data_IF_943399501406
#
_entry.id   IF_943399501406
#
_cell.length_a   1.000
_cell.length_b   1.000
_cell.length_c   1.000
_cell.angle_alpha   90.00
_cell.angle_beta   90.00
_cell.angle_gamma   90.00
#
_symmetry.space_group_name_H-M   'P 1'
#
loop_
_entity.id
_entity.type
_entity.pdbx_description
1 polymer ?
#
# COMPACT_ATOMS: atom_id res chain seq x y z
N UNK A 1 -9.48 -22.28 24.78
CA UNK A 1 -10.11 -21.00 24.89
C UNK A 1 -10.55 -20.74 24.00
N UNK A 2 -11.88 -19.44 23.84
CA UNK A 2 -12.49 -19.51 22.59
C UNK A 2 -12.32 -17.67 22.68
N UNK A 3 -12.01 -17.31 22.04
CA UNK A 3 -11.27 -15.75 21.65
C UNK A 3 -12.87 -15.35 21.25
N UNK A 4 -12.89 -13.77 21.66
CA UNK A 4 -13.87 -12.94 20.92
C UNK A 4 -13.84 -12.73 19.75
N UNK A 5 -12.19 -12.22 19.17
CA UNK A 5 -11.58 -11.68 17.94
C UNK A 5 -10.44 -12.50 17.85
N UNK A 6 -10.60 -12.78 16.49
CA UNK A 6 -8.87 -13.05 15.89
C UNK A 6 -8.54 -12.46 14.45
N UNK A 7 -7.45 -12.13 14.74
CA UNK A 7 -6.86 -11.31 13.43
C UNK A 7 -6.02 -12.06 12.68
N UNK A 8 -5.93 -12.51 11.71
CA UNK A 8 -4.63 -12.57 10.95
C UNK A 8 -4.04 -11.24 9.89
N UNK A 9 -2.63 -11.93 10.06
CA UNK A 9 -2.13 -10.84 9.36
C UNK A 9 -1.51 -9.44 10.46
N UNK A 10 0.04 -9.38 10.79
CA UNK A 10 0.53 -8.33 11.21
C UNK A 10 0.89 -7.35 10.84
N UNK A 11 0.40 -7.14 9.59
CA UNK A 11 0.61 -6.00 8.60
C UNK A 11 -0.19 -4.75 9.19
N UNK A 12 -0.14 -3.48 8.90
CA UNK A 12 -0.27 -2.27 9.36
C UNK A 12 -2.07 -2.08 9.23
N UNK A 13 -2.90 -3.03 8.45
CA UNK A 13 -4.09 -2.94 8.52
C UNK A 13 -4.68 -3.78 9.47
N UNK A 14 -3.86 -5.03 9.27
CA UNK A 14 -4.64 -6.02 10.59
C UNK A 14 -4.06 -5.53 11.93
N UNK A 15 -2.93 -4.88 12.24
CA UNK A 15 -3.01 -4.39 13.19
C UNK A 15 -4.42 -3.29 13.73
N UNK A 16 -3.91 -2.50 13.01
CA UNK A 16 -5.11 -1.04 13.47
C UNK A 16 -6.67 -2.18 13.21
N UNK A 17 -6.58 -2.80 12.67
CA UNK A 17 -8.34 -3.75 12.71
C UNK A 17 -8.70 -4.24 14.57
N UNK A 18 -7.17 -4.98 14.75
CA UNK A 18 -7.01 -5.33 15.91
C UNK A 18 -7.09 -4.02 17.51
N UNK A 19 -6.12 -3.44 17.11
CA UNK A 19 -6.54 -2.38 18.17
C UNK A 19 -7.46 -1.80 18.24
N UNK A 20 -8.45 -1.49 16.80
CA UNK A 20 -9.75 -0.72 16.68
C UNK A 20 -10.73 -2.03 17.62
N UNK A 21 -10.72 -3.27 17.31
CA UNK A 21 -11.60 -3.71 18.05
C UNK A 21 -11.43 -3.67 19.53
N UNK A 22 -10.28 -3.69 19.73
CA UNK A 22 -10.06 -3.59 21.42
C UNK A 22 -10.69 -2.56 21.96
N UNK A 23 -10.09 -1.14 21.12
CA UNK A 23 -11.06 0.12 21.66
C UNK A 23 -12.26 0.47 21.60
N UNK A 24 -12.92 -0.37 20.26
CA UNK A 24 -14.63 -0.49 20.33
C UNK A 24 -15.17 -0.96 21.56
N UNK A 25 -14.40 -2.55 21.91
CA UNK A 25 -14.82 -3.48 22.23
C UNK A 25 -14.26 -3.53 23.92
N UNK A 26 -14.02 -2.59 25.01
CA UNK A 26 -13.06 -2.98 25.80
C UNK A 26 -13.22 -4.29 26.89
N UNK A 27 -12.44 -4.68 27.16
CA UNK A 27 -12.55 -6.57 27.84
C UNK A 27 -12.78 -7.76 27.16
N UNK A 28 -12.68 -7.43 25.28
CA UNK A 28 -12.82 -8.72 25.02
C UNK A 28 -11.95 -9.30 24.62
N UNK A 29 -11.84 -10.49 24.31
CA UNK A 29 -10.77 -11.72 24.15
C UNK A 29 -10.11 -11.28 22.53
N UNK A 30 -8.76 -10.95 22.34
CA UNK A 30 -8.09 -10.82 20.89
C UNK A 30 -6.77 -11.39 20.94
N UNK A 31 -6.88 -12.41 19.83
CA UNK A 31 -5.77 -12.69 19.27
C UNK A 31 -5.09 -12.26 18.05
N UNK A 32 -3.95 -12.19 17.67
CA UNK A 32 -3.67 -11.64 16.33
C UNK A 32 -2.52 -12.86 16.09
N UNK A 33 -2.68 -13.35 14.80
CA UNK A 33 -1.63 -13.99 14.20
C UNK A 33 -0.85 -13.81 13.19
N UNK A 34 0.67 -13.53 13.26
CA UNK A 34 1.60 -13.50 12.66
C UNK A 34 2.48 -14.55 11.84
N UNK A 35 2.90 -14.73 10.66
CA UNK A 35 3.47 -15.66 10.23
C UNK A 35 4.71 -15.24 10.27
N UNK A 36 5.24 -14.12 10.04
CA UNK A 36 6.55 -13.85 10.32
C UNK A 36 7.27 -13.42 11.77
N UNK A 37 8.14 -13.96 11.83
CA UNK A 37 8.82 -12.94 13.72
C UNK A 37 8.97 -11.94 13.93
N UNK A 38 8.27 -11.06 13.15
CA UNK A 38 7.91 -9.41 12.93
C UNK A 38 7.05 -8.97 12.74
N UNK A 39 6.32 -8.18 13.27
CA UNK A 39 5.70 -6.97 12.38
C UNK A 39 5.65 -6.46 11.37
N UNK A 40 4.87 -6.52 10.63
CA UNK A 40 5.01 -5.14 9.31
C UNK A 40 5.93 -5.71 8.26
N UNK A 41 6.23 -7.06 8.43
CA UNK A 41 7.96 -7.33 7.59
C UNK A 41 7.63 -7.49 6.00
N UNK A 42 6.39 -7.36 4.79
CA UNK A 42 6.00 -7.42 4.10
C UNK A 42 5.65 -6.21 3.34
N UNK A 43 4.64 -5.86 2.85
CA UNK A 43 4.08 -4.73 2.21
C UNK A 43 4.46 -3.07 2.89
N UNK A 44 3.96 -3.56 4.35
CA UNK A 44 4.11 -2.02 5.15
C UNK A 44 5.67 -1.91 5.23
N UNK A 45 6.28 -2.82 5.48
CA UNK A 45 8.18 -2.60 5.43
C UNK A 45 8.47 -2.31 4.10
N UNK A 46 7.87 -2.65 3.10
CA UNK A 46 8.72 -2.56 1.35
C UNK A 46 7.69 -1.70 0.88
N UNK A 47 7.54 -0.12 0.90
CA UNK A 47 7.35 1.01 0.71
C UNK A 47 8.12 2.93 0.98
N UNK A 48 7.45 3.38 0.12
CA UNK A 48 8.09 5.12 0.20
C UNK A 48 7.65 5.14 1.37
N UNK A 49 7.41 5.10 2.48
CA UNK A 49 6.78 5.59 3.55
C UNK A 49 5.73 6.57 3.81
N UNK A 50 5.29 6.95 2.25
CA UNK A 50 4.32 8.56 2.07
C UNK A 50 3.23 8.75 3.24
N UNK A 51 3.16 9.57 3.73
CA UNK A 51 1.73 9.52 4.53
C UNK A 51 0.86 11.08 3.00
N UNK A 52 0.04 9.93 2.01
CA UNK A 52 -0.44 10.70 1.28
C UNK A 52 -1.44 11.63 1.46
N UNK A 53 -1.70 12.91 0.53
CA UNK A 53 -2.83 14.30 0.94
C UNK A 53 -4.26 13.67 -0.32
N UNK A 54 -3.87 12.47 -0.95
CA UNK A 54 -5.11 12.19 -1.55
C UNK A 54 -5.40 12.65 -3.06
N UNK A 55 -4.43 13.14 -3.72
CA UNK A 55 -4.68 14.52 -4.73
C UNK A 55 -5.08 13.54 -5.72
N UNK A 56 -4.75 12.52 -6.00
CA UNK A 56 -4.88 11.37 -7.65
C UNK A 56 -6.49 10.93 -7.38
N UNK A 57 -7.02 10.35 -6.51
CA UNK A 57 -8.30 9.97 -6.16
C UNK A 57 -9.44 10.30 -6.55
N UNK A 58 -10.05 9.63 -7.26
CA UNK A 58 -11.38 10.14 -8.00
C UNK A 58 -12.68 11.05 -7.28
N UNK A 59 -12.74 12.24 -6.87
CA UNK A 59 -13.97 13.07 -6.10
C UNK A 59 -15.03 12.00 -5.73
N UNK A 60 -15.19 11.70 -4.11
CA UNK A 60 -16.51 11.14 -3.77
C UNK A 60 -15.89 8.79 -3.52
N UNK A 61 -14.96 9.35 -4.13
CA UNK A 61 -14.49 7.71 -3.83
C UNK A 61 -14.06 7.22 -2.33
N UNK A 62 -13.74 5.88 -2.35
CA UNK A 62 -13.79 5.43 -0.56
C UNK A 62 -12.31 5.88 -0.86
N UNK A 63 -11.47 5.68 -1.17
CA UNK A 63 -10.01 6.07 -1.31
C UNK A 63 -9.79 7.42 -1.03
N UNK A 64 -10.43 8.77 -1.87
CA UNK A 64 -10.03 9.91 -1.34
C UNK A 64 -10.59 10.18 -0.19
N UNK A 65 -11.90 9.60 0.82
CA UNK A 65 -12.19 9.87 1.84
C UNK A 65 -11.48 9.12 2.77
N UNK A 66 -11.22 8.21 2.52
CA UNK A 66 -10.14 7.31 3.84
C UNK A 66 -8.64 7.84 4.08
N UNK A 67 -8.58 8.38 2.68
CA UNK A 67 -6.45 9.10 2.41
C UNK A 67 -6.78 10.30 3.31
N UNK A 68 -8.07 10.84 3.34
CA UNK A 68 -7.75 12.16 3.83
C UNK A 68 -7.72 12.04 5.13
N UNK A 69 -9.24 11.63 5.80
CA UNK A 69 -9.44 10.79 6.90
C UNK A 69 -7.62 10.04 7.90
N UNK A 70 -7.32 9.59 6.70
CA UNK A 70 -6.28 8.27 6.90
C UNK A 70 -4.62 9.66 7.19
N UNK A 71 -4.35 10.40 6.67
CA UNK A 71 -3.27 11.19 6.88
C UNK A 71 -3.33 12.08 7.91
N UNK A 72 -4.61 12.63 8.71
CA UNK A 72 -4.73 13.10 9.95
C UNK A 72 -4.27 12.39 10.99
N UNK A 73 -5.43 10.99 11.10
CA UNK A 73 -5.14 9.71 12.24
C UNK A 73 -3.69 9.62 12.12
N UNK A 74 -3.02 9.24 10.76
CA UNK A 74 -1.43 8.88 10.57
C UNK A 74 -0.63 9.51 11.80
N UNK A 75 -0.88 10.92 11.30
CA UNK A 75 0.17 12.27 12.08
C UNK A 75 -0.49 12.13 13.32
N UNK A 76 -1.21 12.18 14.39
CA UNK A 76 -2.48 12.24 14.93
C UNK A 76 -1.57 11.31 16.32
N UNK A 77 -1.53 10.12 15.38
CA UNK A 77 -0.87 8.93 15.94
C UNK A 77 0.14 8.82 16.61
N UNK A 78 1.25 9.39 15.68
CA UNK A 78 2.68 9.47 15.23
C UNK A 78 3.01 10.27 16.72
N UNK A 79 2.21 11.87 16.44
CA UNK A 79 2.35 12.50 17.66
C UNK A 79 2.02 11.82 18.99
N UNK A 80 1.32 11.63 19.07
CA UNK A 80 0.44 10.16 20.37
C UNK A 80 1.74 9.16 20.76
N UNK A 81 2.76 9.02 20.02
CA UNK A 81 3.17 7.90 19.95
C UNK A 81 4.59 7.94 20.27
N UNK A 82 5.14 9.72 19.99
CA UNK A 82 6.90 9.73 19.31
C UNK A 82 7.43 9.24 18.53
N UNK A 83 6.80 8.90 17.65
CA UNK A 83 6.96 8.31 16.31
C UNK A 83 8.09 9.71 15.33
N UNK A 84 8.62 8.96 14.68
CA UNK A 84 9.42 10.20 13.62
C UNK A 84 8.57 10.50 12.84
N UNK A 85 8.13 11.91 12.32
CA UNK A 85 7.59 12.01 11.11
C UNK A 85 7.76 13.37 10.79
N UNK A 86 7.64 13.52 9.18
CA UNK A 86 7.87 14.85 8.65
C UNK A 86 6.97 14.85 7.79
N UNK A 87 6.43 16.71 7.69
CA UNK A 87 5.59 16.84 6.56
C UNK A 87 6.09 17.54 5.73
N UNK A 88 7.08 17.04 4.98
CA UNK A 88 8.01 17.53 3.85
C UNK A 88 7.10 18.10 2.54
N UNK A 89 5.88 18.30 2.52
CA UNK A 89 5.38 18.06 1.22
C UNK A 89 5.64 17.45 -0.19
N UNK A 90 5.09 17.40 -1.52
CA UNK A 90 5.36 17.09 -2.35
C UNK A 90 5.05 18.03 -3.30
N UNK A 91 5.34 17.76 -4.82
CA UNK A 91 6.00 18.50 -5.80
C UNK A 91 5.33 17.31 -7.18
N UNK A 92 4.31 18.06 -8.06
CA UNK A 92 3.85 17.14 -9.07
C UNK A 92 4.39 17.73 -10.40
N UNK A 93 5.44 17.80 -10.79
CA UNK A 93 6.02 18.32 -11.90
C UNK A 93 5.60 17.98 -13.10
N UNK A 94 5.66 18.76 -14.02
CA UNK A 94 5.11 18.59 -15.40
C UNK A 94 6.64 18.96 -16.48
N UNK A 95 6.76 17.83 -16.87
CA UNK A 95 7.78 17.89 -17.77
C UNK A 95 7.83 18.02 -19.41
N UNK A 96 6.37 18.04 -19.88
CA UNK A 96 6.07 18.74 -21.11
C UNK A 96 4.42 19.31 -21.47
N UNK A 97 4.14 19.82 -22.17
CA UNK A 97 2.85 20.32 -22.27
C UNK A 97 1.71 19.56 -22.28
N UNK A 98 1.95 18.27 -22.39
CA UNK A 98 0.63 17.71 -21.81
C UNK A 98 0.82 17.37 -20.41
N UNK A 99 1.82 17.00 -20.03
CA UNK A 99 1.36 17.02 -18.28
C UNK A 99 1.35 18.44 -17.64
N UNK A 100 1.76 19.61 -18.52
CA UNK A 100 0.85 21.15 -17.74
C UNK A 100 -0.38 20.46 -18.09
N UNK A 101 -0.91 20.28 -19.24
CA UNK A 101 -2.61 20.30 -19.37
C UNK A 101 -2.90 19.30 -18.14
N UNK A 102 -2.64 17.66 -18.19
CA UNK A 102 -2.95 17.17 -16.76
C UNK A 102 -2.65 17.51 -15.37
N UNK A 103 -1.71 18.69 -15.20
CA UNK A 103 -1.43 18.63 -13.97
C UNK A 103 -2.73 19.92 -14.03
N UNK A 104 -2.85 21.02 -14.65
CA UNK A 104 -4.11 21.63 -14.72
C UNK A 104 -5.52 20.67 -14.52
N UNK A 105 -6.03 19.93 -14.89
CA UNK A 105 -6.88 19.16 -14.45
C UNK A 105 -7.24 18.32 -13.00
N UNK A 106 -5.31 18.36 -12.21
CA UNK A 106 -5.38 17.64 -10.95
C UNK A 106 -5.37 18.50 -10.05
N UNK A 107 -5.38 20.13 -10.44
CA UNK A 107 -5.60 21.21 -9.64
C UNK A 107 -6.94 21.50 -9.19
N UNK A 108 -7.80 21.53 -10.30
CA UNK A 108 -9.36 21.15 -10.45
C UNK A 108 -9.89 20.51 -9.59
N UNK A 109 -9.66 19.27 -9.23
CA UNK A 109 -9.82 17.52 -8.81
C UNK A 109 -9.34 18.10 -7.06
N UNK A 110 -8.99 18.86 -6.78
CA UNK A 110 -8.04 18.90 -5.47
C UNK A 110 -9.20 20.03 -4.79
N UNK A 111 -9.24 20.83 -5.23
CA UNK A 111 -10.08 21.27 -4.85
C UNK A 111 -11.13 21.16 -4.70
N UNK A 112 -12.27 19.95 -5.79
CA UNK A 112 -13.13 18.85 -5.01
C UNK A 112 -12.77 17.74 -4.04
N UNK A 113 -11.76 17.25 -3.74
CA UNK A 113 -11.24 17.16 -2.58
C UNK A 113 -11.09 17.88 -1.59
N UNK A 114 -11.08 19.04 -1.64
CA UNK A 114 -10.77 19.69 -0.59
C UNK A 114 -9.30 19.49 0.14
N UNK A 115 -8.47 20.00 -0.57
CA UNK A 115 -7.01 19.47 -0.48
C UNK A 115 -6.54 20.29 -0.85
N UNK A 116 -5.55 21.38 -0.03
CA UNK A 116 -4.58 22.04 -0.66
C UNK A 116 -3.91 22.33 -1.05
N UNK A 117 -3.27 23.04 -2.42
CA UNK A 117 -2.30 22.80 -3.17
C UNK A 117 -2.31 24.10 -4.08
N UNK A 118 -0.79 24.33 -4.48
CA UNK A 118 -0.44 25.53 -4.83
C UNK A 118 0.37 25.10 -6.00
N UNK A 119 -0.33 25.97 -6.75
CA UNK A 119 0.63 26.19 -8.22
C UNK A 119 1.60 26.74 -8.22
N UNK A 120 2.42 26.42 -8.91
CA UNK A 120 3.48 26.82 -8.94
C UNK A 120 4.29 26.93 -10.66
N UNK A 121 4.97 28.10 -10.74
CA UNK A 121 5.45 28.29 -12.07
C UNK A 121 6.60 27.60 -12.12
N UNK A 122 7.43 27.55 -13.22
CA UNK A 122 8.83 27.10 -13.70
C UNK A 122 9.72 27.95 -12.51
N UNK A 123 9.89 29.17 -12.58
CA UNK A 123 10.50 29.59 -12.04
C UNK A 123 10.72 29.43 -10.32
N UNK A 124 9.50 29.81 -9.86
CA UNK A 124 9.10 28.99 -8.50
C UNK A 124 9.58 27.50 -7.87
N UNK A 125 9.21 26.69 -9.14
CA UNK A 125 9.99 25.43 -8.84
C UNK A 125 11.30 25.45 -8.83
N UNK A 126 11.97 25.95 -9.57
CA UNK A 126 13.27 26.13 -9.46
C UNK A 126 13.90 26.76 -8.11
N UNK A 127 13.61 27.70 -7.89
CA UNK A 127 13.49 28.07 -6.61
C UNK A 127 13.51 27.20 -5.06
N UNK A 128 12.57 26.61 -5.10
CA UNK A 128 12.24 25.27 -4.13
C UNK A 128 13.21 24.39 -4.48
N UNK A 129 13.33 24.08 -5.72
CA UNK A 129 14.16 22.63 -5.55
C UNK A 129 15.15 23.18 -7.05
N UNK A 130 15.90 23.46 -6.62
CA UNK A 130 16.95 23.89 -7.33
C UNK A 130 17.66 22.83 -8.58
N UNK A 131 17.32 21.53 -7.94
CA UNK A 131 18.27 20.42 -8.83
C UNK A 131 16.82 19.85 -9.69
N UNK A 132 15.81 20.25 -9.55
CA UNK A 132 14.41 19.69 -10.56
C UNK A 132 14.17 20.54 -11.21
N UNK A 133 13.84 20.04 -12.89
CA UNK A 133 13.67 20.79 -14.00
C UNK A 133 12.16 20.52 -14.09
N UNK A 134 11.15 21.54 -14.96
CA UNK A 134 9.99 21.14 -15.42
C UNK A 134 9.21 22.72 -15.75
N UNK A 135 8.04 22.94 -16.70
CA UNK A 135 7.67 23.46 -16.96
C UNK A 135 6.79 24.09 -15.71
N UNK A 136 6.40 23.46 -14.57
CA UNK A 136 5.45 23.73 -13.39
C UNK A 136 5.38 22.64 -12.42
N UNK A 137 4.95 22.54 -11.74
CA UNK A 137 4.44 22.39 -10.23
C UNK A 137 3.13 22.15 -9.90
N UNK A 138 2.45 20.91 -9.30
CA UNK A 138 1.53 21.42 -8.13
C UNK A 138 2.24 20.84 -6.86
N UNK A 139 2.76 22.41 -5.66
CA UNK A 139 2.57 21.72 -4.40
C UNK A 139 1.72 21.50 -3.23
N UNK A 140 2.12 20.17 -2.79
CA UNK A 140 0.92 19.78 -1.56
C UNK A 140 1.51 19.56 -0.33
N UNK A 141 1.31 21.22 0.54
CA UNK A 141 2.09 21.15 1.91
C UNK A 141 1.99 19.75 2.49
N UNK A 142 0.86 19.38 2.51
CA UNK A 142 -0.01 18.55 3.54
C UNK A 142 0.17 17.25 3.48
N UNK A 143 1.66 16.91 2.32
CA UNK A 143 1.82 15.53 2.03
C UNK A 143 3.41 15.22 3.28
N UNK A 144 3.74 14.10 3.66
CA UNK A 144 4.72 13.61 5.08
C UNK A 144 5.60 12.27 4.56
N UNK A 145 6.38 11.44 5.12
CA UNK A 145 6.62 10.66 5.36
C UNK A 145 6.77 10.07 6.93
N UNK A 146 6.86 8.98 6.52
CA UNK A 146 7.09 7.83 8.21
C UNK A 146 7.70 6.54 7.92
N UNK A 147 8.46 6.30 9.13
CA UNK A 147 8.46 4.85 9.10
C UNK A 147 6.97 3.77 9.57
N UNK A 148 6.64 3.34 8.53
CA UNK A 148 5.47 2.45 8.30
C UNK A 148 5.71 0.99 9.80
N UNK A 149 6.90 1.06 9.76
CA UNK A 149 7.71 -0.44 10.60
C UNK A 149 7.41 0.16 12.06
N UNK A 150 7.81 1.29 12.23
CA UNK A 150 7.52 2.24 13.71
C UNK A 150 6.02 2.49 13.69
N UNK A 151 5.71 2.70 12.85
CA UNK A 151 4.18 2.55 13.45
C UNK A 151 3.43 1.22 13.62
N UNK A 152 3.40 0.31 12.86
CA UNK A 152 3.38 -1.16 13.55
C UNK A 152 3.61 -1.27 14.29
N UNK A 153 5.07 -1.15 15.28
CA UNK A 153 5.36 -1.62 16.26
C UNK A 153 4.77 -0.76 17.49
N UNK A 154 4.47 0.24 17.16
CA UNK A 154 3.89 1.24 17.88
C UNK A 154 2.20 0.51 18.47
N UNK A 155 1.69 0.26 17.12
CA UNK A 155 0.83 -0.58 17.08
C UNK A 155 0.49 -2.16 17.93
N UNK A 156 1.78 -2.41 17.47
CA UNK A 156 1.83 -3.75 18.55
C UNK A 156 1.92 -3.69 20.11
N UNK A 157 2.34 -2.48 20.52
CA UNK A 157 2.13 -2.30 21.66
C UNK A 157 1.09 -1.55 22.52
N UNK A 158 0.39 -1.24 21.64
CA UNK A 158 -0.49 -0.40 22.18
C UNK A 158 -1.66 -1.86 22.30
N UNK A 159 -1.53 -2.62 21.03
CA UNK A 159 -2.63 -3.71 21.20
C UNK A 159 -2.84 -5.19 22.54
N UNK A 160 -0.97 -4.86 23.01
CA UNK A 160 -0.52 -5.78 23.78
C UNK A 160 -0.92 -4.76 25.60
N UNK A 161 -1.34 -3.21 25.10
CA UNK A 161 -1.21 -2.54 26.54
C UNK A 161 -2.85 -2.50 26.50
N UNK A 162 -3.96 -3.06 25.89
CA UNK A 162 -4.95 -3.15 25.66
C UNK A 162 -5.27 -4.42 25.99
N UNK A 163 -4.59 -4.64 26.45
CA UNK A 163 -5.26 -7.08 26.82
C UNK A 163 -5.12 -7.52 25.14
N UNK A 164 -4.53 -7.41 23.89
CA UNK A 164 -4.95 -7.93 23.31
C UNK A 164 -3.13 -8.74 22.86
N UNK A 165 -3.58 -10.05 21.99
CA UNK A 165 -2.53 -11.09 22.43
C UNK A 165 -1.92 -10.97 20.75
N UNK A 166 -0.36 -11.19 20.88
CA UNK A 166 -0.35 -11.21 19.61
C UNK A 166 0.96 -12.22 19.31
N UNK A 167 0.93 -13.66 18.64
CA UNK A 167 1.87 -14.55 17.81
C UNK A 167 2.40 -14.48 17.08
N UNK A 168 3.48 -14.31 17.16
CA UNK A 168 4.61 -14.60 15.76
C UNK A 168 4.72 -15.59 15.47
N UNK A 169 5.40 -15.75 14.06
CA UNK A 169 5.66 -17.62 13.78
C UNK A 169 4.73 -18.20 13.47
N UNK A 170 3.52 -17.39 13.69
CA UNK A 170 2.61 -18.68 13.87
C UNK A 170 1.86 -18.13 11.92
N UNK A 171 2.35 -19.35 11.31
CA UNK A 171 1.80 -19.34 10.07
C UNK A 171 -0.20 -20.33 9.94
N UNK A 172 -0.78 -19.56 9.88
CA UNK A 172 -2.16 -20.18 9.38
C UNK A 172 -2.34 -20.65 8.08
N UNK A 173 -2.46 -22.39 8.54
CA UNK A 173 -2.94 -23.37 7.69
C UNK A 173 -4.35 -23.76 7.19
N UNK A 174 -5.34 -23.97 8.58
CA UNK A 174 -6.64 -23.74 7.89
C UNK A 174 -7.74 -22.79 8.72
N UNK A 175 -8.70 -23.12 8.13
CA UNK A 175 -9.47 -22.10 8.33
C UNK A 175 -11.09 -22.49 7.88
N UNK A 176 -11.50 -23.08 9.30
CA UNK A 176 -13.07 -23.20 9.15
C UNK A 176 -14.27 -22.99 10.12
N UNK A 177 -15.01 -22.29 9.65
CA UNK A 177 -16.42 -21.39 10.15
C UNK A 177 -17.42 -22.27 10.52
N UNK A 178 -17.83 -22.67 11.64
CA UNK A 178 -18.28 -23.68 12.24
C UNK A 178 -19.60 -22.71 12.95
N UNK A 179 -21.11 -23.17 13.24
CA UNK A 179 -22.13 -22.56 13.78
C UNK A 179 -21.70 -21.12 14.30
N UNK A 180 -20.91 -21.55 15.46
CA UNK A 180 -20.66 -20.74 17.20
C UNK A 180 -19.44 -19.92 16.92
N UNK A 181 -18.55 -20.51 16.18
CA UNK A 181 -16.86 -19.83 16.01
C UNK A 181 -16.37 -20.10 14.57
N UNK A 182 -15.08 -19.80 14.49
CA UNK A 182 -14.14 -20.16 13.73
C UNK A 182 -13.07 -20.78 14.03
N UNK A 183 -12.59 -22.00 13.47
CA UNK A 183 -11.70 -22.80 14.01
C UNK A 183 -10.05 -22.26 12.96
N UNK A 184 -9.03 -21.79 13.80
CA UNK A 184 -8.02 -21.47 13.14
C UNK A 184 -6.68 -22.43 13.43
N UNK A 185 -6.30 -23.62 11.90
CA UNK A 185 -5.75 -24.02 12.15
C UNK A 185 -3.93 -23.50 11.58
N UNK A 186 -3.05 -23.16 12.46
CA UNK A 186 -1.78 -23.15 12.02
C UNK A 186 -0.44 -23.86 12.51
N UNK A 187 0.97 -23.22 12.09
CA UNK A 187 2.00 -23.63 12.32
C UNK A 187 2.20 -23.91 14.03
N UNK A 188 2.21 -24.86 14.63
CA UNK A 188 1.95 -24.72 16.07
C UNK A 188 0.90 -25.17 16.73
N UNK A 189 0.37 -24.19 17.16
CA UNK A 189 -0.83 -24.16 17.69
C UNK A 189 -1.76 -23.73 17.09
N UNK A 190 -3.14 -23.92 17.80
CA UNK A 190 -4.58 -24.04 16.68
C UNK A 190 -5.48 -23.06 17.69
N UNK A 191 -6.18 -22.10 17.17
CA UNK A 191 -7.13 -21.08 17.88
C UNK A 191 -8.74 -21.32 17.33
N UNK A 192 -9.64 -20.69 18.70
CA UNK A 192 -10.82 -20.65 18.02
C UNK A 192 -11.21 -19.10 18.28
N UNK A 193 -12.05 -18.60 17.67
CA UNK A 193 -12.50 -17.12 17.99
C UNK A 193 -14.27 -17.35 17.70
N UNK A 194 -14.80 -16.52 18.00
CA UNK A 194 -16.31 -16.22 17.41
C UNK A 194 -16.63 -15.70 16.33
N UNK A 195 -15.79 -14.20 16.18
CA UNK A 195 -15.43 -13.68 14.87
C UNK A 195 -13.78 -13.83 14.50
N UNK A 196 -13.51 -13.54 13.03
CA UNK A 196 -12.09 -13.49 12.18
C UNK A 196 -12.13 -12.59 11.13
N UNK A 197 -11.03 -11.93 11.51
CA UNK A 197 -10.81 -10.73 10.60
C UNK A 197 -9.31 -11.06 9.79
N UNK A 198 -9.58 -11.54 8.44
CA UNK A 198 -7.98 -11.49 7.56
C UNK A 198 -7.77 -10.91 6.90
N UNK A 199 -6.35 -10.14 7.63
CA UNK A 199 -5.87 -9.24 6.57
C UNK A 199 -4.30 -9.56 5.59
N UNK A 200 -4.57 -10.67 4.87
CA UNK A 200 -3.96 -11.16 4.76
C UNK A 200 -2.16 -10.35 3.23
N UNK A 201 -3.33 -9.46 3.10
CA UNK A 201 -2.15 -8.95 2.09
C UNK A 201 -1.72 -9.76 0.90
N UNK A 202 -0.75 -9.52 0.55
CA UNK A 202 -0.22 -10.75 -0.50
C UNK A 202 -1.08 -11.76 -0.46
N UNK A 203 -1.38 -12.56 0.06
CA UNK A 203 -1.86 -13.72 0.72
C UNK A 203 -3.17 -13.77 0.97
N UNK A 204 -4.09 -12.97 0.34
CA UNK A 204 -5.47 -12.10 0.90
C UNK A 204 -6.55 -13.52 -0.25
N UNK A 205 -6.14 -13.70 -1.12
CA UNK A 205 -7.07 -14.86 -1.72
C UNK A 205 -6.66 -15.76 -1.54
N UNK A 206 -5.78 -16.15 -1.56
CA UNK A 206 -5.41 -17.77 -0.76
C UNK A 206 -5.91 -18.03 0.98
N UNK A 207 -5.49 -17.26 1.49
CA UNK A 207 -6.44 -17.44 2.56
C UNK A 207 -7.92 -17.03 2.59
N UNK A 208 -8.65 -16.25 1.57
CA UNK A 208 -10.18 -16.72 1.35
C UNK A 208 -10.67 -18.04 1.05
N UNK A 209 -9.39 -18.47 -0.33
CA UNK A 209 -10.15 -20.10 -0.39
C UNK A 209 -9.35 -21.45 0.34
N UNK A 210 -8.44 -20.62 1.18
CA UNK A 210 -8.70 -21.70 2.30
C UNK A 210 -9.25 -21.53 3.44
N UNK A 211 -10.33 -20.86 3.41
CA UNK A 211 -11.49 -20.41 4.62
C UNK A 211 -12.85 -20.64 3.53
N UNK A 212 -12.55 -21.30 2.41
CA UNK A 212 -13.75 -22.19 2.01
C UNK A 212 -14.58 -20.75 0.85
N UNK A 213 -14.05 -19.62 1.05
CA UNK A 213 -14.55 -19.03 0.07
C UNK A 213 -14.66 -18.76 -1.10
N UNK A 214 -15.89 -18.58 -1.86
CA UNK A 214 -16.11 -18.05 -3.65
C UNK A 214 -15.62 -16.82 -3.36
N UNK A 215 -14.39 -16.81 -4.48
CA UNK A 215 -13.58 -15.45 -5.13
C UNK A 215 -13.81 -15.23 -6.54
N UNK A 216 -13.79 -14.19 -6.82
CA UNK A 216 -13.65 -14.52 -8.50
C UNK A 216 -12.48 -13.46 -9.14
N UNK A 217 -11.75 -13.48 -7.86
CA UNK A 217 -10.01 -12.73 -8.26
C UNK A 217 -9.00 -13.41 -7.46
N UNK A 218 -7.80 -12.88 -8.15
CA UNK A 218 -6.58 -13.26 -8.12
C UNK A 218 -5.44 -12.30 -7.39
N UNK A 219 -4.73 -12.48 -6.58
CA UNK A 219 -3.56 -11.56 -6.42
C UNK A 219 -2.53 -12.17 -7.71
N UNK A 220 -1.96 -10.58 -8.12
CA UNK A 220 -0.84 -10.92 -8.84
C UNK A 220 -0.16 -9.78 -8.10
N UNK A 221 1.21 -10.41 -7.99
CA UNK A 221 1.88 -9.65 -7.14
C UNK A 221 2.67 -8.50 -8.61
N UNK A 222 2.77 -7.56 -8.10
CA UNK A 222 3.32 -6.25 -9.14
C UNK A 222 4.69 -5.83 -8.19
N UNK A 223 6.08 -6.54 -8.81
CA UNK A 223 7.14 -5.68 -8.24
C UNK A 223 7.84 -4.48 -8.74
N UNK A 224 7.85 -3.21 -7.78
CA UNK A 224 8.44 -2.26 -7.66
C UNK A 224 10.05 -2.14 -7.06
N UNK A 225 10.68 -1.74 -8.17
CA UNK A 225 12.04 -1.84 -8.22
C UNK A 225 12.02 -0.40 -7.44
N UNK A 226 12.94 -0.12 -6.76
CA UNK A 226 13.78 0.72 -6.10
C UNK A 226 15.04 1.47 -6.50
N UNK A 227 15.63 1.93 -6.38
CA UNK A 227 17.01 2.53 -5.94
C UNK A 227 17.23 3.57 -4.88
N UNK A 228 18.75 3.41 -4.34
CA UNK A 228 18.59 4.72 -2.82
C UNK A 228 20.22 5.30 -3.79
N UNK A 229 19.93 6.44 -3.61
CA UNK A 229 20.98 7.58 -4.11
C UNK A 229 22.04 7.35 -3.09
N UNK A 230 23.40 7.69 -3.52
CA UNK A 230 24.28 8.09 -2.63
C UNK A 230 23.95 8.79 -1.75
N UNK A 231 24.90 9.06 -0.29
CA UNK A 231 24.77 9.64 1.35
C UNK A 231 24.97 11.25 0.49
N UNK A 232 25.85 11.75 -0.54
CA UNK A 232 26.22 12.60 -1.03
C UNK A 232 25.13 13.40 -1.93
N UNK A 233 23.73 13.02 -2.29
CA UNK A 233 22.91 13.44 -2.78
C UNK A 233 21.70 13.06 -1.77
N UNK A 234 21.59 12.46 -0.44
CA UNK A 234 20.80 12.81 0.03
C UNK A 234 20.03 14.17 0.40
N UNK A 235 20.55 15.25 0.27
CA UNK A 235 19.86 16.48 0.17
C UNK A 235 19.87 17.22 -1.27
N UNK A 236 18.72 16.60 -2.43
CA UNK A 236 19.11 16.56 -3.78
C UNK A 236 17.97 17.13 -3.95
N UNK A 237 16.97 16.75 -3.23
CA UNK A 237 15.64 17.17 -2.98
C UNK A 237 15.10 17.72 -1.69
N UNK A 238 14.65 18.71 -1.74
CA UNK A 238 13.43 18.92 -0.02
C UNK A 238 12.22 18.54 0.09
N UNK A 239 11.84 18.32 -1.06
CA UNK A 239 10.20 17.72 -1.00
C UNK A 239 10.14 16.24 -1.77
N UNK A 240 8.95 15.66 -1.64
CA UNK A 240 8.66 15.06 -2.43
C UNK A 240 8.53 15.18 -4.20
N UNK A 241 9.43 14.06 -4.75
CA UNK A 241 8.86 14.86 -6.26
C UNK A 241 8.51 13.79 -7.42
N UNK A 242 7.18 13.95 -7.53
CA UNK A 242 6.43 12.70 -8.17
C UNK A 242 6.41 13.40 -9.93
N UNK A 243 5.71 12.39 -11.05
CA UNK A 243 5.56 12.99 -12.07
C UNK A 243 4.03 13.81 -12.02
N UNK A 244 3.90 14.39 -13.25
CA UNK A 244 2.30 13.78 -13.15
C UNK A 244 1.79 12.83 -14.17
N UNK A 245 0.15 12.11 -13.18
CA UNK A 245 -0.15 10.61 -13.82
C UNK A 245 -0.58 11.00 -14.95
N UNK A 246 -0.25 9.25 -15.77
CA UNK A 246 -0.79 9.06 -16.95
C UNK A 246 -2.03 8.62 -16.53
N UNK A 247 -3.14 8.72 -16.86
CA UNK A 247 -4.38 7.83 -16.26
C UNK A 247 -4.50 6.35 -17.71
N UNK A 248 -3.50 6.57 -18.82
CA UNK A 248 -3.58 5.22 -19.22
C UNK A 248 -2.75 4.62 -18.35
N UNK A 249 -1.89 4.97 -17.34
CA UNK A 249 -0.83 3.40 -17.19
C UNK A 249 -1.70 3.22 -15.68
N UNK A 250 -0.89 1.71 -15.50
CA UNK A 250 -1.98 0.98 -14.25
C UNK A 250 -1.42 1.88 -13.06
N UNK A 251 -0.39 2.26 -13.10
CA UNK A 251 0.81 2.72 -11.80
C UNK A 251 1.59 4.06 -11.99
N UNK A 252 1.88 4.39 -11.10
CA UNK A 252 2.59 5.94 -11.16
C UNK A 252 4.05 5.59 -11.66
N UNK A 253 4.22 7.00 -12.51
CA UNK A 253 6.14 6.80 -13.03
C UNK A 253 6.89 7.10 -11.70
N UNK A 254 8.18 6.82 -12.25
CA UNK A 254 9.59 7.16 -10.96
C UNK A 254 9.56 8.32 -10.35
N UNK A 255 9.51 8.20 -8.93
CA UNK A 255 9.53 9.35 -8.10
C UNK A 255 11.34 9.33 -7.60
N UNK A 256 11.13 10.86 -6.90
CA UNK A 256 12.15 10.94 -6.17
C UNK A 256 12.18 10.84 -4.47
N UNK A 257 11.80 10.14 -3.72
CA UNK A 257 11.06 10.10 -2.48
C UNK A 257 12.68 10.34 -1.40
N UNK A 258 12.40 11.43 -0.74
CA UNK A 258 12.99 11.45 0.61
C UNK A 258 12.57 10.29 1.43
N UNK A 259 13.40 9.90 2.35
CA UNK A 259 12.86 9.28 3.51
C UNK A 259 13.24 9.51 4.94
N UNK A 260 12.42 8.56 5.96
CA UNK A 260 11.95 9.45 7.26
C UNK A 260 13.61 9.52 7.82
N UNK A 261 14.59 8.62 7.48
CA UNK A 261 15.61 8.29 8.15
C UNK A 261 16.86 9.19 6.97
N UNK A 262 16.47 10.27 6.43
CA UNK A 262 17.27 11.14 5.50
C UNK A 262 17.74 10.37 3.81
N UNK A 263 17.64 9.53 3.59
CA UNK A 263 18.03 8.87 2.71
C UNK A 263 16.73 9.49 2.02
N UNK A 264 17.55 9.47 0.01
CA UNK A 264 16.82 9.21 -1.31
C UNK A 264 16.40 8.02 -1.62
N UNK A 265 15.06 7.59 -1.78
CA UNK A 265 15.04 6.83 -3.24
C UNK A 265 14.83 7.12 -4.63
N UNK A 266 14.92 5.99 -5.36
CA UNK A 266 14.14 6.61 -6.47
C UNK A 266 13.52 5.21 -7.04
N UNK A 267 12.30 5.59 -7.42
CA UNK A 267 11.56 4.77 -7.76
C UNK A 267 9.53 4.87 -7.24
N UNK A 268 8.92 3.64 -7.19
CA UNK A 268 9.16 2.70 -8.12
C UNK A 268 9.02 2.33 -9.53
N UNK A 269 9.65 1.43 -10.17
CA UNK A 269 8.57 1.00 -11.73
C UNK A 269 7.72 0.04 -11.26
N UNK A 270 6.97 -0.88 -12.34
CA UNK A 270 5.97 -1.78 -11.82
C UNK A 270 6.12 -2.59 -12.56
N UNK A 271 6.71 -3.90 -12.43
CA UNK A 271 7.11 -5.34 -13.24
C UNK A 271 6.36 -6.68 -12.30
N UNK A 272 5.73 -7.33 -13.06
CA UNK A 272 5.38 -8.70 -12.77
C UNK A 272 6.27 -9.34 -11.84
N UNK A 273 5.67 -9.31 -10.99
CA UNK A 273 7.16 -10.19 -9.43
C UNK A 273 6.03 -11.82 -10.11
N UNK A 274 7.27 -12.81 -10.00
CA UNK A 274 7.25 -14.04 -9.70
C UNK A 274 7.85 -14.82 -8.23
N UNK A 275 7.32 -14.21 -7.33
CA UNK A 275 7.36 -14.29 -6.05
C UNK A 275 6.32 -13.35 -5.36
N UNK A 276 5.13 -13.73 -4.64
CA UNK A 276 4.81 -12.51 -3.31
C UNK A 276 5.29 -11.76 -2.95
N UNK A 277 6.24 -12.84 -1.98
CA UNK A 277 6.69 -12.47 -0.87
C UNK A 277 8.36 -12.74 -1.20
N UNK A 278 8.94 -12.28 -2.75
CA UNK A 278 10.20 -12.65 -2.90
C UNK A 278 10.87 -11.22 -3.25
N UNK A 279 11.25 -10.59 -2.27
CA UNK A 279 11.80 -9.17 -2.61
C UNK A 279 13.70 -9.24 -2.93
N UNK A 280 14.42 -10.22 -3.31
CA UNK A 280 15.91 -10.16 -4.35
C UNK A 280 15.11 -9.73 -5.79
N UNK A 281 15.91 -9.51 -6.51
CA UNK A 281 15.76 -9.07 -8.16
C UNK A 281 15.22 -10.44 -8.59
N UNK A 282 15.89 -11.52 -8.31
CA UNK A 282 15.88 -13.20 -8.91
C UNK A 282 15.05 -14.01 -8.38
N UNK A 283 14.21 -13.16 -7.32
CA UNK A 283 13.04 -14.63 -6.67
C UNK A 283 11.80 -15.06 -7.42
N UNK A 284 11.91 -16.02 -7.66
CA UNK A 284 11.62 -16.64 -8.64
C UNK A 284 10.31 -17.99 -7.38
N UNK A 285 8.87 -17.92 -7.45
CA UNK A 285 8.50 -19.09 -6.98
C UNK A 285 7.19 -19.68 -7.41
N UNK A 286 7.47 -21.04 -8.26
CA UNK A 286 7.14 -22.11 -8.72
C UNK A 286 5.81 -21.89 -8.77
N UNK A 287 5.02 -21.99 -7.41
CA UNK A 287 3.53 -22.16 -6.66
C UNK A 287 2.98 -20.54 -6.48
N UNK A 288 3.86 -19.66 -6.63
CA UNK A 288 2.71 -18.42 -6.98
C UNK A 288 2.65 -18.13 -7.95
N UNK A 289 3.77 -18.01 -8.99
CA UNK A 289 3.68 -17.84 -10.47
C UNK A 289 2.75 -18.91 -11.53
N UNK A 290 2.44 -19.87 -10.99
CA UNK A 290 1.51 -21.06 -11.50
C UNK A 290 0.06 -20.62 -11.40
N UNK A 291 -0.38 -20.06 -9.76
CA UNK A 291 -1.00 -19.69 -9.40
C UNK A 291 -2.07 -18.32 -10.08
N UNK A 292 -1.57 -16.96 -10.18
CA UNK A 292 -1.89 -16.24 -11.39
C UNK A 292 -1.54 -16.28 -12.44
N UNK A 293 -0.75 -17.17 -13.30
CA UNK A 293 -0.82 -17.63 -14.48
C UNK A 293 -1.39 -18.71 -14.86
N UNK A 294 -2.19 -19.60 -14.02
CA UNK A 294 -3.30 -20.34 -14.91
C UNK A 294 -5.10 -19.25 -14.42
N UNK A 295 -4.75 -17.78 -14.39
CA UNK A 295 -5.84 -17.79 -14.00
C UNK A 295 -6.20 -16.88 -15.16
N UNK A 296 -7.17 -17.00 -16.10
CA UNK A 296 -7.35 -16.16 -16.82
C UNK A 296 -7.28 -14.76 -17.01
N UNK A 297 -8.29 -14.14 -16.02
CA UNK A 297 -7.92 -12.53 -15.41
C UNK A 297 -6.49 -11.81 -15.98
N UNK A 298 -5.80 -12.72 -15.46
CA UNK A 298 -4.19 -11.96 -15.30
C UNK A 298 -4.06 -11.96 -17.07
N UNK A 299 -3.78 -13.13 -18.03
CA UNK A 299 -4.08 -12.80 -19.61
C UNK A 299 -4.72 -11.94 -20.19
N UNK A 300 -5.81 -11.82 -19.74
CA UNK A 300 -6.58 -10.60 -20.71
C UNK A 300 -6.04 -8.93 -20.34
N UNK A 301 -5.64 -8.93 -18.89
CA UNK A 301 -4.81 -7.82 -17.71
C UNK A 301 -3.38 -7.38 -18.94
N UNK A 302 -2.28 -8.35 -18.79
CA UNK A 302 -1.50 -8.19 -19.82
C UNK A 302 -2.00 -7.89 -21.20
N UNK A 303 -2.62 -8.25 -21.83
CA UNK A 303 -2.96 -7.85 -23.62
C UNK A 303 -3.55 -6.71 -23.23
N UNK A 304 -4.59 -6.32 -22.66
CA UNK A 304 -5.42 -4.98 -22.37
C UNK A 304 -3.86 -3.76 -22.30
N UNK A 305 -2.63 -4.54 -21.34
CA UNK A 305 -2.06 -3.04 -21.05
C UNK A 305 -0.42 -3.21 -22.06
N UNK A 306 -0.59 -3.88 -23.04
CA UNK A 306 0.79 -4.18 -23.52
C UNK A 306 1.39 -3.43 -23.69
N UNK A 307 1.28 -2.41 -23.88
CA UNK A 307 2.08 -1.27 -24.03
C UNK A 307 3.18 -0.65 -23.03
N UNK A 308 2.34 -0.64 -22.11
CA UNK A 308 2.75 -0.36 -20.68
C UNK A 308 3.51 -1.54 -20.32
N UNK A 309 2.96 -2.53 -20.30
CA UNK A 309 3.52 -3.77 -19.65
C UNK A 309 5.39 -4.25 -20.50
N UNK A 310 5.34 -3.62 -21.59
CA UNK A 310 6.68 -3.61 -22.21
C UNK A 310 7.61 -2.70 -22.48
N UNK A 311 6.76 -1.30 -21.84
CA UNK A 311 8.05 -0.06 -21.32
C UNK A 311 8.47 -0.45 -20.09
N UNK A 312 7.47 -0.72 -19.30
CA UNK A 312 8.27 -1.37 -17.71
C UNK A 312 8.99 -2.56 -17.49
N UNK A 313 8.93 -3.34 -18.46
CA UNK A 313 9.96 -4.33 -18.81
C UNK A 313 10.85 -4.14 -18.65
N UNK A 314 11.13 -3.46 -20.10
CA UNK A 314 12.08 -2.64 -20.90
C UNK A 314 12.83 -1.85 -19.55
N UNK A 315 12.25 -1.08 -18.75
CA UNK A 315 12.77 -0.05 -17.75
C UNK A 315 13.44 -1.33 -16.54
N UNK A 316 12.85 -1.66 -16.39
CA UNK A 316 13.34 -3.00 -15.18
C UNK A 316 14.77 -3.79 -15.54
N UNK A 317 14.46 -3.88 -17.15
CA UNK A 317 15.92 -5.28 -17.36
C UNK A 317 17.38 -3.98 -18.06
N UNK A 318 16.83 -2.41 -17.79
CA UNK A 318 17.68 -1.81 -18.56
C UNK A 318 17.72 -0.53 -17.52
N UNK A 319 18.22 -0.65 -17.25
CA UNK A 319 19.14 0.61 -15.87
C UNK A 319 19.40 2.18 -16.33
N UNK A 320 19.39 1.94 -17.56
CA UNK A 320 20.12 3.63 -18.11
C UNK A 320 18.45 3.71 -18.96
N UNK A 321 17.38 3.07 -19.13
CA UNK A 321 15.98 3.43 -19.98
C UNK A 321 15.39 4.51 -17.97
N UNK A 322 15.81 3.14 -17.00
CA UNK A 322 15.08 3.96 -15.65
C UNK A 322 15.84 5.41 -15.30
N UNK A 323 16.86 5.79 -15.39
CA UNK A 323 17.74 6.77 -15.63
C UNK A 323 17.10 7.80 -16.44
N UNK A 324 16.54 7.77 -17.68
CA UNK A 324 16.11 8.76 -18.64
C UNK A 324 14.91 9.13 -17.97
N UNK A 325 13.92 8.15 -17.51
CA UNK A 325 12.79 8.06 -16.73
C UNK A 325 13.23 9.57 -15.61
N UNK A 326 13.94 9.42 -14.67
CA UNK A 326 14.31 10.08 -13.61
C UNK A 326 15.01 11.42 -14.00
N UNK A 327 15.67 11.30 -15.26
CA UNK A 327 16.62 12.82 -15.83
C UNK A 327 15.45 13.67 -16.42
N UNK A 328 14.22 13.43 -16.76
CA UNK A 328 13.13 14.36 -17.51
C UNK A 328 13.16 15.27 -16.09
N UNK A 329 12.76 15.24 -14.88
CA UNK A 329 12.88 16.29 -14.24
C UNK A 329 14.33 16.64 -13.38
N UNK A 330 14.92 15.14 -12.91
CA UNK A 330 16.06 15.68 -12.23
C UNK A 330 17.37 15.27 -12.93
N UNK A 331 18.13 16.25 -13.81
CA UNK A 331 18.78 15.67 -14.81
C UNK A 331 20.45 16.04 -14.08
N UNK A 332 20.44 15.52 -12.97
CA UNK A 332 21.63 15.97 -12.31
C UNK A 332 22.45 14.15 -12.09
N UNK A 333 21.30 13.36 -12.65
CA UNK A 333 21.69 11.80 -11.65
C UNK A 333 22.21 11.30 -12.75
N UNK A 334 22.95 10.26 -12.38
CA UNK A 334 23.75 9.93 -13.04
C UNK A 334 23.60 7.82 -12.85
N UNK A 335 24.28 7.27 -13.59
CA UNK A 335 23.95 5.44 -13.58
C UNK A 335 24.72 5.25 -12.45
N UNK A 336 25.59 5.65 -11.96
CA UNK A 336 26.59 5.30 -10.61
C UNK A 336 25.47 5.85 -9.29
N UNK A 337 24.97 6.62 -9.60
CA UNK A 337 23.83 7.07 -8.55
C UNK A 337 22.81 6.02 -7.97
N UNK A 338 22.65 5.45 -8.83
CA UNK A 338 21.19 4.07 -8.85
C UNK A 338 21.89 2.75 -7.72
N UNK A 339 21.87 3.18 -6.36
CA UNK A 339 22.85 2.13 -5.85
C UNK A 339 21.58 1.11 -5.44
N UNK A 340 22.14 0.09 -4.91
CA UNK A 340 20.75 -1.19 -4.45
C UNK A 340 19.93 -0.81 -3.31
N UNK A 341 18.02 -0.88 -3.60
CA UNK A 341 17.70 -0.54 -2.81
C UNK A 341 16.82 -1.95 -2.47
N UNK A 342 15.50 -2.33 -1.88
CA UNK A 342 14.70 -3.18 -1.64
C UNK A 342 13.69 -2.99 -2.47
N UNK A 343 13.20 -4.02 -3.04
CA UNK A 343 12.05 -3.85 -3.75
C UNK A 343 10.87 -3.47 -3.16
N UNK A 344 9.91 -3.24 -3.38
CA UNK A 344 8.30 -3.26 -2.93
C UNK A 344 7.28 -4.35 -3.79
N UNK A 345 6.68 -4.89 -3.08
CA UNK A 345 5.04 -6.26 -3.86
C UNK A 345 4.10 -5.70 -3.18
N UNK A 346 3.32 -5.44 -4.86
CA UNK A 346 2.04 -4.71 -4.27
C UNK A 346 1.34 -5.81 -4.36
N UNK A 347 0.34 -6.06 -3.93
CA UNK A 347 -1.40 -7.22 -4.20
C UNK A 347 -1.83 -6.29 -4.98
N UNK A 348 -1.91 -6.90 -5.96
CA UNK A 348 -3.08 -6.05 -7.04
C UNK A 348 -4.01 -7.12 -7.21
N UNK A 349 -5.39 -7.15 -7.11
CA UNK A 349 -6.58 -8.17 -7.29
C UNK A 349 -6.73 -7.99 -8.71
N UNK A 350 -6.55 -9.25 -9.07
CA UNK A 350 -7.01 -9.20 -10.66
C UNK A 350 -8.51 -9.96 -10.96
N UNK A 351 -9.52 -9.33 -11.25
CA UNK A 351 -11.08 -10.49 -11.56
C UNK A 351 -10.28 -10.89 -12.81
N UNK A 352 -11.78 -12.16 -12.67
CA UNK A 352 -11.65 -12.77 -14.35
C UNK A 352 -11.86 -12.25 -15.51
N UNK A 353 -12.72 -11.50 -15.40
CA UNK A 353 -12.16 -10.53 -17.04
C UNK A 353 -11.38 -9.66 -17.27
N UNK A 354 -10.41 -9.72 -16.23
CA UNK A 354 -8.97 -8.85 -16.27
C UNK A 354 -8.98 -7.55 -15.83
N UNK A 355 -10.07 -7.21 -15.06
CA UNK A 355 -10.14 -6.05 -14.84
C UNK A 355 -9.09 -5.85 -13.46
N UNK A 356 -8.16 -4.97 -13.11
CA UNK A 356 -7.87 -4.18 -11.91
C UNK A 356 -8.68 -3.80 -10.91
N UNK A 357 -8.58 -5.07 -10.08
CA UNK A 357 -9.49 -3.61 -8.68
C UNK A 357 -9.00 -3.14 -8.11
N UNK A 358 -9.73 -1.09 -8.22
CA UNK A 358 -8.98 -0.55 -7.94
C UNK A 358 -9.07 -0.16 -6.59
N UNK A 359 -10.07 0.05 -6.23
CA UNK A 359 -10.76 -0.14 -4.71
C UNK A 359 -10.63 -0.76 -3.70
N UNK A 360 -11.14 -0.80 -2.44
CA UNK A 360 -11.13 -1.83 -1.74
C UNK A 360 -12.09 -2.79 -1.97
N UNK A 361 -11.84 -4.38 -1.29
CA UNK A 361 -12.40 -5.33 -1.71
C UNK A 361 -12.38 -6.17 -0.53
N UNK A 362 -13.44 -6.63 0.26
CA UNK A 362 -14.12 -7.68 1.32
C UNK A 362 -15.06 -8.67 0.72
N UNK A 363 -14.47 -9.85 1.08
CA UNK A 363 -15.41 -11.01 1.26
C UNK A 363 -15.87 -11.39 2.66
N UNK A 364 -17.52 -11.48 3.36
CA UNK A 364 -17.74 -11.89 4.41
C UNK A 364 -18.49 -12.84 4.63
N UNK A 365 -19.00 -13.73 5.35
CA UNK A 365 -19.63 -14.47 6.19
C UNK A 365 -19.99 -13.78 7.49
N UNK A 366 -21.06 -14.74 8.31
CA UNK A 366 -21.59 -14.17 9.30
C UNK A 366 -20.39 -14.21 10.53
N UNK A 367 -19.28 -15.16 10.68
CA UNK A 367 -18.08 -14.84 11.40
C UNK A 367 -16.89 -14.50 10.79
N UNK A 368 -16.81 -14.27 9.83
CA UNK A 368 -15.53 -13.94 8.90
C UNK A 368 -15.74 -12.86 8.00
N UNK A 369 -14.36 -11.88 7.87
CA UNK A 369 -14.55 -10.52 7.16
C UNK A 369 -13.16 -10.81 6.54
N UNK A 370 -12.94 -10.96 5.47
CA UNK A 370 -11.91 -11.11 4.40
C UNK A 370 -11.10 -9.89 4.08
N UNK A 371 -10.43 -9.42 3.95
CA UNK A 371 -10.19 -7.91 3.32
C UNK A 371 -9.18 -8.79 2.08
N UNK A 372 -9.68 -8.85 1.13
CA UNK A 372 -9.24 -9.47 -0.63
C UNK A 372 -8.11 -8.12 -1.04
N UNK A 373 -8.70 -7.00 -1.07
CA UNK A 373 -7.85 -6.35 -1.71
C UNK A 373 -7.68 -4.52 -0.69
N UNK A 374 -6.72 -4.78 -0.34
CA UNK A 374 -5.89 -2.96 0.06
C UNK A 374 -5.33 -2.47 -0.70
N UNK A 375 -5.49 -1.90 -2.07
CA UNK A 375 -4.13 -1.03 -2.78
C UNK A 375 -3.93 0.30 -1.80
N UNK A 376 -2.95 1.19 -2.16
CA UNK A 376 -2.54 2.01 -2.01
C UNK A 376 -3.34 3.29 -2.08
N UNK A 377 -3.90 4.04 -1.31
CA UNK A 377 -2.84 4.84 -0.22
C UNK A 377 -3.34 3.50 1.78
N UNK A 378 -3.42 1.97 1.20
CA UNK A 378 -3.99 1.56 2.34
C UNK A 378 -3.21 1.90 3.61
N UNK A 379 -1.46 2.43 3.53
CA UNK A 379 -0.85 2.59 5.13
C UNK A 379 -1.16 3.73 5.17
N UNK A 380 -1.12 4.66 4.67
CA UNK A 380 -1.49 6.23 5.45
C UNK A 380 -3.33 5.72 5.85
N UNK A 381 -3.94 4.96 5.08
CA UNK A 381 -5.15 5.25 5.54
C UNK A 381 -5.37 4.08 6.66
N UNK A 382 -4.55 3.58 6.98
CA UNK A 382 -5.10 2.13 7.82
C UNK A 382 -6.00 2.12 8.95
N UNK A 383 -5.60 3.40 9.80
CA UNK A 383 -6.66 3.55 10.88
C UNK A 383 -8.05 3.90 10.60
N UNK A 384 -8.50 4.66 9.35
CA UNK A 384 -9.94 4.67 9.05
C UNK A 384 -10.44 3.31 8.11
N UNK A 385 -9.59 2.77 7.53
CA UNK A 385 -9.62 1.59 7.41
C UNK A 385 -10.06 0.41 8.28
N UNK A 386 -9.55 0.48 9.08
CA UNK A 386 -10.04 -0.05 10.67
C UNK A 386 -11.34 0.16 10.87
N UNK A 387 -11.83 1.34 11.22
CA UNK A 387 -13.06 1.38 11.82
C UNK A 387 -13.87 1.32 10.54
N UNK A 388 -13.88 1.29 9.29
CA UNK A 388 -14.88 0.49 8.31
C UNK A 388 -14.73 -1.01 8.44
N UNK A 389 -13.89 -1.29 8.98
CA UNK A 389 -13.81 -3.05 8.91
C UNK A 389 -14.63 -3.23 9.80
N UNK A 390 -14.00 -3.23 11.47
CA UNK A 390 -15.17 -3.20 12.45
C UNK A 390 -16.48 -2.48 12.33
N UNK A 391 -16.99 -1.36 11.33
CA UNK A 391 -18.31 -1.30 11.37
C UNK A 391 -18.97 -2.24 10.61
N UNK A 392 -18.18 -3.38 9.64
CA UNK A 392 -18.66 -4.05 8.87
C UNK A 392 -19.21 -5.26 9.63
N UNK A 393 -18.15 -5.53 10.89
CA UNK A 393 -18.61 -6.74 11.36
C UNK A 393 -19.68 -6.54 12.33
N UNK A 394 -20.04 -4.98 13.02
CA UNK A 394 -21.19 -4.70 13.51
C UNK A 394 -22.49 -4.89 12.92
N UNK A 395 -22.48 -4.44 11.64
CA UNK A 395 -23.52 -4.77 10.82
C UNK A 395 -24.46 -6.46 9.85
N UNK A 396 -25.16 -6.39 10.95
CA UNK A 396 -25.42 -7.92 10.69
C UNK A 396 -26.27 -7.60 8.94
N UNK A 397 -26.37 -6.17 8.53
CA UNK A 397 -27.74 -6.47 7.30
C UNK A 397 -26.60 -6.15 6.14
N UNK A 398 -25.58 -6.07 6.09
CA UNK A 398 -24.61 -5.28 4.90
C UNK A 398 -24.05 -6.90 4.21
N UNK A 399 -24.58 -8.02 4.69
CA UNK A 399 -24.43 -9.45 4.48
C UNK A 399 -24.47 -9.80 2.89
N UNK A 400 -24.38 -8.83 1.98
CA UNK A 400 -24.48 -8.68 0.50
C UNK A 400 -23.16 -8.67 -0.20
N UNK A 401 -22.77 -9.31 -0.71
CA UNK A 401 -21.53 -9.49 -1.97
C UNK A 401 -21.70 -8.55 -2.63
N UNK A 402 -20.81 -7.41 -2.96
CA UNK A 402 -20.82 -6.08 -3.67
C UNK A 402 -20.48 -6.50 -5.25
N UNK A 403 -21.21 -7.32 -5.95
CA UNK A 403 -20.75 -7.87 -7.25
C UNK A 403 -19.85 -7.04 -8.09
#
# INVERSE_FOLDING_TARGET
MIFDYCVIGGGIVGLATAMRLLETYPGCSLILLEKEEALGRHQTGHNSGVIHAGIYYPPGSLKAELCRKGADATKAFCQEHGIRFDVCGKLLVATSSLEVQRMEALHERSKQNTIEVHRLSEGELKEREPNIRGLGALFVPSTGIVSYADVCQAMGRRIKALGGEIRLSARVTGIREARDSVDIASTGENWQAKKLVVCGGLQSDRLAVLAGLSIEHRIVPFRGEYYRLPASKNDIVRHLIYPVPDPALPFLGVHLTRMINGSVTVGPNAVIGFAREGYPRLSFNVSDTADYALFPGFWKTVFANRGSALTELRNSLWKPGYLEECRKYCPSLDLADLLPHEAGIRAQAVRKDGALIHDFLFAQTDRMLHVCNAPSPAATSAIPIAEMIVGRMADERRRMPVN
#
